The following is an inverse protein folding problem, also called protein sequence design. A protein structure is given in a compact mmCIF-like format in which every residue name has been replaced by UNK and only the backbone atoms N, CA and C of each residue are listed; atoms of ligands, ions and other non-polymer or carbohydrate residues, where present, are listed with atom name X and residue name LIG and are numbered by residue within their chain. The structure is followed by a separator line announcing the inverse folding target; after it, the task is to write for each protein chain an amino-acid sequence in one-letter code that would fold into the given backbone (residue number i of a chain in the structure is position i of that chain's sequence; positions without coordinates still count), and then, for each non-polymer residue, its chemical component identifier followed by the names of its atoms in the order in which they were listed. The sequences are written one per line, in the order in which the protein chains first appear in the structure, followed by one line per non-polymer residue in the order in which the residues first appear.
data_IF_860929064618
#
_entry.id   IF_860929064618
#
_cell.length_a   1.000
_cell.length_b   1.000
_cell.length_c   1.000
_cell.angle_alpha   90.00
_cell.angle_beta   90.00
_cell.angle_gamma   90.00
#
_symmetry.space_group_name_H-M   'P 1'
#
loop_
_entity.id
_entity.type
_entity.pdbx_description
1 polymer ?
#
# COMPACT_ATOMS: atom_id res chain seq x y z
N UNK A 1 6.42 -4.52 -18.52
CA UNK A 1 5.88 -6.43 -18.29
C UNK A 1 4.80 -6.57 -17.53
N UNK A 2 4.16 -7.22 -17.85
CA UNK A 2 2.80 -8.07 -17.24
C UNK A 2 2.95 -9.10 -16.71
N UNK A 3 2.39 -9.64 -15.26
CA UNK A 3 2.58 -10.48 -14.73
C UNK A 3 1.28 -11.26 -14.64
N UNK A 4 1.07 -12.73 -14.94
CA UNK A 4 -0.12 -13.51 -14.33
C UNK A 4 -0.40 -13.28 -13.12
N UNK A 5 -2.19 -13.49 -13.08
CA UNK A 5 -2.33 -13.63 -11.57
C UNK A 5 -1.64 -14.67 -10.49
N UNK A 6 -1.97 -14.15 -9.51
CA UNK A 6 -1.66 -15.74 -8.79
C UNK A 6 -2.55 -16.81 -8.94
N UNK A 7 -2.45 -18.21 -9.64
CA UNK A 7 -3.34 -18.79 -9.75
C UNK A 7 -3.25 -19.96 -8.25
N UNK A 8 -1.95 -19.97 -7.92
CA UNK A 8 -1.58 -20.95 -6.70
C UNK A 8 -2.19 -20.82 -5.31
N UNK A 9 -3.05 -21.26 -4.55
CA UNK A 9 -3.80 -21.86 -3.96
C UNK A 9 -2.67 -21.57 -2.62
N UNK A 10 -3.36 -20.11 -1.35
CA UNK A 10 -2.37 -19.26 -0.61
C UNK A 10 -2.32 -20.57 0.65
N UNK A 11 -1.17 -21.24 0.83
CA UNK A 11 -0.82 -21.80 1.67
C UNK A 11 -1.45 -21.55 3.35
N UNK A 12 -1.54 -22.46 4.18
CA UNK A 12 -2.03 -22.66 5.60
C UNK A 12 -0.78 -21.38 6.01
N UNK A 13 -1.41 -20.23 7.06
CA UNK A 13 -0.35 -19.40 7.35
C UNK A 13 0.77 -17.88 6.68
N UNK A 14 0.12 -18.39 5.68
CA UNK A 14 0.15 -17.64 4.67
C UNK A 14 -0.37 -16.33 4.26
N UNK A 15 0.22 -15.39 4.03
CA UNK A 15 -0.12 -13.90 3.76
C UNK A 15 -0.69 -13.62 1.60
N UNK A 16 -1.66 -13.33 1.06
CA UNK A 16 -1.41 -13.54 0.21
C UNK A 16 -2.14 -13.11 -0.65
N UNK A 17 -2.28 -11.89 -2.02
CA UNK A 17 -2.72 -10.93 -2.68
C UNK A 17 -4.19 -11.59 -3.05
N UNK A 18 -3.74 -13.21 -3.12
CA UNK A 18 -5.00 -14.28 -4.08
C UNK A 18 -5.83 -14.36 -2.82
N UNK A 19 -5.95 -14.34 -1.88
CA UNK A 19 -6.51 -14.34 -0.21
C UNK A 19 -6.79 -12.97 0.09
N UNK A 20 -7.46 -12.38 -0.10
CA UNK A 20 -7.40 -11.32 0.38
C UNK A 20 -7.41 -11.01 2.10
N UNK A 21 -8.21 -12.16 2.42
CA UNK A 21 -9.03 -11.59 3.66
C UNK A 21 -7.32 -12.31 4.82
N UNK A 22 -6.24 -12.52 4.48
CA UNK A 22 -5.62 -13.13 4.81
C UNK A 22 -4.31 -11.88 5.35
N UNK A 23 -5.06 -10.71 4.43
CA UNK A 23 -4.18 -9.05 4.59
C UNK A 23 -4.90 -8.57 5.69
N UNK A 24 -6.31 -8.50 5.26
CA UNK A 24 -7.48 -8.26 6.55
C UNK A 24 -6.84 -8.64 7.71
N UNK A 25 -6.54 -9.98 7.95
CA UNK A 25 -6.30 -10.74 9.09
C UNK A 25 -5.04 -10.21 9.91
N UNK A 26 -4.27 -9.63 8.79
CA UNK A 26 -2.98 -9.53 9.44
C UNK A 26 -2.52 -7.66 9.56
N UNK A 27 -3.58 -6.85 8.81
CA UNK A 27 -3.77 -5.96 9.86
C UNK A 27 -4.09 -5.78 11.19
N UNK A 28 -5.67 -6.61 11.20
CA UNK A 28 -6.15 -6.47 12.54
C UNK A 28 -5.16 -7.38 13.50
N UNK A 29 -4.00 -7.99 13.25
CA UNK A 29 -3.36 -8.42 13.90
C UNK A 29 -2.16 -7.45 14.54
N UNK A 30 -1.88 -6.82 13.64
CA UNK A 30 -1.06 -5.61 13.95
C UNK A 30 -1.80 -4.27 14.96
N UNK A 31 -2.83 -4.38 15.23
CA UNK A 31 -3.88 -3.63 15.55
C UNK A 31 -4.63 -2.23 14.80
N UNK A 32 -4.54 -2.64 13.66
CA UNK A 32 -5.16 -1.68 12.37
C UNK A 32 -6.43 -2.01 12.17
N UNK A 33 -7.32 -1.27 11.97
CA UNK A 33 -8.89 -1.28 11.24
C UNK A 33 -8.06 -2.23 9.56
N UNK A 34 -9.36 -2.66 9.46
CA UNK A 34 -9.21 -3.13 8.13
C UNK A 34 -10.73 -3.46 7.35
N UNK A 35 -11.16 -2.93 6.32
CA UNK A 35 -12.33 -3.11 5.70
C UNK A 35 -12.00 -2.97 4.50
N UNK A 36 -12.46 -4.76 4.00
CA UNK A 36 -12.30 -5.60 2.51
C UNK A 36 -13.29 -4.50 1.42
N UNK A 37 -12.96 -4.47 0.56
CA UNK A 37 -14.41 -3.84 -0.41
C UNK A 37 -13.65 -3.95 -1.95
N UNK A 38 -14.42 -3.70 -2.90
CA UNK A 38 -13.53 -3.59 -3.65
C UNK A 38 -13.68 -2.05 -4.76
N UNK A 39 -12.53 -1.72 -5.72
CA UNK A 39 -12.44 -0.77 -6.32
C UNK A 39 -13.38 -0.35 -7.30
N UNK A 40 -12.98 0.57 -8.36
CA UNK A 40 -14.04 1.10 -9.62
C UNK A 40 -14.35 -0.23 -10.71
N UNK A 41 -12.71 -1.48 -10.58
CA UNK A 41 -12.73 -2.27 -11.46
C UNK A 41 -12.90 -3.71 -10.98
N UNK A 42 -13.47 -3.70 -10.10
CA UNK A 42 -14.10 -4.86 -9.29
C UNK A 42 -12.96 -5.75 -8.51
N UNK A 43 -11.70 -5.05 -8.60
CA UNK A 43 -10.46 -5.67 -8.28
C UNK A 43 -11.07 -5.54 -6.24
N UNK A 44 -10.53 -6.42 -5.23
CA UNK A 44 -10.59 -5.71 -4.23
C UNK A 44 -9.73 -4.48 -4.09
N UNK A 45 -10.01 -3.95 -2.93
CA UNK A 45 -9.74 -2.84 -2.19
C UNK A 45 -9.80 -3.00 -0.89
N UNK A 46 -8.25 -2.89 0.03
CA UNK A 46 -8.66 -2.37 1.44
C UNK A 46 -8.84 -1.29 2.25
N UNK A 47 -9.44 -0.89 3.02
CA UNK A 47 -9.43 0.36 3.69
C UNK A 47 -8.65 0.34 4.79
N UNK A 48 -8.09 1.34 5.48
CA UNK A 48 -7.18 1.34 7.03
C UNK A 48 -6.94 2.59 7.13
N UNK A 49 -6.10 2.60 8.55
CA UNK A 49 -6.04 4.42 8.66
C UNK A 49 -4.38 4.23 9.80
N UNK A 50 -3.61 5.01 9.58
CA UNK A 50 -2.33 4.65 10.56
C UNK A 50 -1.95 6.29 10.48
N UNK A 51 -1.78 6.72 11.64
CA UNK A 51 -0.76 8.07 12.18
C UNK A 51 -1.52 8.65 11.86
N UNK A 52 -2.61 9.03 11.46
CA UNK A 52 -3.86 10.00 11.27
C UNK A 52 -4.20 10.62 10.05
N UNK A 53 -3.61 9.31 9.08
CA UNK A 53 -3.89 9.27 7.57
C UNK A 53 -4.72 8.00 7.29
N UNK A 54 -5.94 8.38 6.64
CA UNK A 54 -6.30 7.18 5.86
C UNK A 54 -6.23 7.01 4.71
N UNK A 55 -5.67 5.43 4.60
CA UNK A 55 -5.04 5.12 3.72
C UNK A 55 -5.71 3.47 2.55
N UNK A 56 -5.70 3.50 1.70
CA UNK A 56 -6.37 2.06 0.58
C UNK A 56 -4.73 1.05 0.52
N UNK A 57 -5.14 -0.01 0.50
CA UNK A 57 -4.62 -1.23 -0.29
C UNK A 57 -5.14 -1.56 -1.23
N UNK A 58 -4.43 -1.64 -2.82
CA UNK A 58 -5.03 -1.75 -4.14
C UNK A 58 -4.49 -3.04 -4.19
N UNK A 59 -5.14 -3.91 -5.20
CA UNK A 59 -4.48 -5.56 -5.51
C UNK A 59 -4.72 -5.14 -6.80
N UNK A 60 -3.54 -6.08 -7.56
CA UNK A 60 -3.26 -5.91 -8.71
C UNK A 60 -2.84 -7.28 -9.39
N UNK A 61 -2.79 -7.33 -10.79
CA UNK A 61 -2.80 -8.56 -11.32
C UNK A 61 -3.59 -9.72 -11.13
N UNK A 62 -5.16 -9.09 -11.27
CA UNK A 62 -5.86 -9.93 -10.94
C UNK A 62 -6.09 -10.69 -12.23
N UNK A 63 -7.25 -11.49 -12.04
CA UNK A 63 -8.14 -12.16 -12.71
C UNK A 63 -9.38 -12.23 -12.53
N UNK A 64 -10.11 -11.43 -13.37
CA UNK A 64 -11.65 -11.12 -13.37
C UNK A 64 -11.83 -10.67 -11.59
N UNK A 65 -11.17 -10.34 -11.10
CA UNK A 65 -11.15 -9.87 -9.43
C UNK A 65 -10.61 -10.51 -8.47
N UNK A 66 -9.87 -11.90 -8.73
CA UNK A 66 -9.53 -12.50 -7.68
C UNK A 66 -8.16 -12.79 -7.99
N UNK A 67 -7.67 -13.99 -7.61
CA UNK A 67 -5.95 -14.91 -7.72
C UNK A 67 -5.14 -13.83 -8.15
N UNK A 68 -5.00 -11.97 -7.23
CA UNK A 68 -3.70 -11.19 -7.59
C UNK A 68 -2.76 -11.25 -7.21
N UNK A 69 -1.89 -10.88 -7.48
CA UNK A 69 -0.56 -11.37 -7.25
C UNK A 69 0.38 -10.29 -6.92
N UNK A 70 -0.06 -9.05 -6.32
CA UNK A 70 0.82 -7.67 -5.50
C UNK A 70 -0.37 -6.77 -5.32
N UNK A 71 -0.06 -6.05 -4.15
CA UNK A 71 -0.71 -5.03 -3.37
C UNK A 71 0.00 -3.59 -3.26
N UNK A 72 -0.57 -2.89 -3.49
CA UNK A 72 -0.12 -1.31 -3.16
C UNK A 72 -0.48 -0.40 -2.12
N UNK A 73 0.38 -0.47 -1.18
CA UNK A 73 -0.34 0.52 -0.08
C UNK A 73 -0.26 1.87 -0.92
N UNK A 74 -1.56 2.65 -0.55
CA UNK A 74 -1.26 4.29 -1.15
C UNK A 74 -2.40 4.94 -0.28
N UNK A 75 -1.63 6.36 -0.23
CA UNK A 75 -2.26 7.27 0.73
C UNK A 75 -2.00 8.39 -0.39
N UNK A 76 -2.95 9.40 -0.61
CA UNK A 76 -3.17 10.54 -1.42
C UNK A 76 -3.34 11.92 -0.94
N UNK A 77 -2.70 13.11 -1.68
CA UNK A 77 -3.00 14.13 -0.79
C UNK A 77 -3.39 15.13 -1.74
N UNK A 78 -4.68 15.73 -1.98
CA UNK A 78 -4.93 16.95 -2.96
C UNK A 78 -3.96 17.67 -3.02
N UNK A 79 -4.24 18.61 -4.12
CA UNK A 79 -2.90 19.72 -4.27
C UNK A 79 -3.55 20.88 -3.54
N UNK A 80 -2.59 21.35 -2.68
CA UNK A 80 -2.13 22.30 -1.94
C UNK A 80 -1.43 23.48 -2.17
N UNK A 81 -0.93 23.18 -3.32
CA UNK A 81 0.15 24.22 -4.13
C UNK A 81 1.39 23.85 -3.69
N UNK A 82 1.78 23.15 -3.01
CA UNK A 82 2.96 22.66 -2.62
C UNK A 82 3.82 21.60 -2.92
N UNK A 83 2.82 20.78 -3.75
CA UNK A 83 3.12 19.48 -4.45
C UNK A 83 3.99 19.60 -5.54
N UNK A 84 5.12 19.60 -5.44
CA UNK A 84 6.22 19.81 -6.70
C UNK A 84 7.10 18.03 -6.48
N UNK A 85 7.68 18.18 -8.21
CA UNK A 85 8.37 16.90 -8.26
C UNK A 85 9.75 17.23 -7.54
N UNK A 86 9.86 18.26 -6.87
CA UNK A 86 11.21 18.59 -6.19
C UNK A 86 11.03 17.89 -5.00
N UNK A 87 9.57 18.11 -4.37
CA UNK A 87 9.51 18.14 -3.16
C UNK A 87 9.33 15.76 -3.47
N UNK A 88 8.67 15.36 -4.15
CA UNK A 88 8.83 14.01 -4.47
C UNK A 88 10.19 13.53 -4.37
N UNK A 89 11.24 14.15 -5.02
CA UNK A 89 12.45 13.53 -5.52
C UNK A 89 13.24 14.19 -3.60
N UNK A 90 13.34 14.55 -3.52
CA UNK A 90 13.60 14.91 -1.74
C UNK A 90 13.12 13.50 -0.97
N UNK A 91 11.42 13.48 -0.73
CA UNK A 91 11.57 11.99 0.12
C UNK A 91 11.74 10.87 -0.65
N UNK A 92 11.77 10.82 -1.85
CA UNK A 92 12.49 9.34 -2.68
C UNK A 92 14.12 9.23 -2.55
N UNK A 93 14.62 10.62 -2.34
CA UNK A 93 16.25 10.44 -2.21
C UNK A 93 16.70 10.12 -0.51
N UNK A 94 16.23 10.34 0.22
CA UNK A 94 16.23 10.64 1.60
C UNK A 94 15.59 9.24 2.24
N UNK A 95 14.59 8.89 1.88
CA UNK A 95 13.62 7.73 2.94
C UNK A 95 13.56 6.62 1.67
N UNK A 96 13.38 5.47 2.67
CA UNK A 96 13.05 4.02 1.93
C UNK A 96 11.74 3.87 1.84
N UNK A 97 11.76 2.31 1.06
CA UNK A 97 10.39 2.01 0.88
C UNK A 97 9.38 2.47 0.50
N UNK A 98 8.66 3.73 1.28
CA UNK A 98 7.68 4.18 0.63
C UNK A 98 7.91 5.72 -0.41
N UNK A 99 7.72 5.40 -2.10
CA UNK A 99 7.83 6.19 -3.02
C UNK A 99 6.75 7.14 -2.92
N UNK A 100 7.14 8.60 -3.31
CA UNK A 100 6.45 9.72 -3.91
C UNK A 100 6.27 10.24 -4.94
N UNK A 101 5.27 10.88 -5.61
CA UNK A 101 5.21 11.22 -7.22
C UNK A 101 3.97 12.26 -6.90
N UNK A 102 4.10 13.16 -7.82
CA UNK A 102 3.17 14.43 -7.98
C UNK A 102 2.61 13.63 -8.90
N UNK A 103 0.81 13.88 -9.27
CA UNK A 103 0.45 13.13 -10.69
C UNK A 103 -0.06 14.52 -11.38
N UNK A 104 -0.52 14.85 -12.42
CA UNK A 104 -0.90 15.84 -13.40
C UNK A 104 -1.83 16.53 -12.89
N UNK A 105 -2.66 16.25 -12.14
CA UNK A 105 -3.66 17.18 -10.94
C UNK A 105 -3.05 18.17 -9.69
N UNK A 106 -1.50 17.78 -10.00
CA UNK A 106 -0.95 18.32 -8.64
C UNK A 106 -0.95 17.38 -7.30
N UNK A 107 -1.84 16.37 -7.43
CA UNK A 107 -2.07 15.71 -6.39
C UNK A 107 -0.67 15.08 -6.12
N UNK A 108 -0.21 14.46 -4.85
CA UNK A 108 0.70 13.78 -4.17
C UNK A 108 0.46 12.24 -4.23
N UNK A 109 1.15 11.36 -4.39
CA UNK A 109 0.58 9.85 -4.06
C UNK A 109 2.02 9.44 -3.48
N UNK A 110 1.67 8.49 -2.57
CA UNK A 110 2.86 8.06 -1.31
C UNK A 110 2.57 6.33 -1.66
N UNK A 111 3.38 5.47 -2.06
CA UNK A 111 3.11 4.35 -2.38
C UNK A 111 4.33 3.17 -1.91
N UNK A 112 3.65 2.25 -1.25
CA UNK A 112 4.51 1.09 -1.61
C UNK A 112 4.06 -0.30 -1.91
N UNK A 113 4.83 -0.83 -3.30
CA UNK A 113 4.41 -2.29 -3.91
C UNK A 113 5.12 -3.01 -3.06
N UNK A 114 4.49 -4.16 -3.10
CA UNK A 114 4.63 -5.50 -2.58
C UNK A 114 4.31 -6.98 -3.11
N UNK A 115 5.00 -7.56 -4.49
CA UNK A 115 4.77 -9.11 -4.27
C UNK A 115 4.42 -9.93 -3.67
N UNK A 116 3.48 -10.37 -3.55
CA UNK A 116 2.96 -11.60 -2.53
C UNK A 116 2.47 -13.17 -3.64
N UNK A 117 3.43 -13.01 -4.43
CA UNK A 117 3.35 -14.87 -5.43
C UNK A 117 3.98 -15.86 -4.44
N UNK A 118 3.44 -16.96 -4.20
CA UNK A 118 3.54 -17.92 -3.34
C UNK A 118 3.98 -17.74 -2.14
N UNK A 119 2.77 -16.31 -1.62
CA UNK A 119 2.58 -16.00 -0.25
C UNK A 119 4.20 -15.31 0.90
N UNK A 120 3.60 -15.14 1.66
CA UNK A 120 4.53 -14.15 2.65
C UNK A 120 3.88 -14.57 3.77
N UNK A 121 5.71 -14.99 4.95
CA UNK A 121 5.07 -15.56 6.12
C UNK A 121 4.62 -14.22 7.18
N UNK A 122 3.65 -14.80 8.19
CA UNK A 122 3.22 -13.85 8.97
C UNK A 122 4.46 -12.83 9.35
N UNK A 123 5.49 -13.19 9.86
CA UNK A 123 6.23 -12.35 10.39
C UNK A 123 7.12 -11.59 9.32
N UNK A 124 6.90 -11.67 8.10
CA UNK A 124 7.46 -10.90 7.09
C UNK A 124 6.47 -9.93 7.29
N UNK A 125 4.96 -10.23 6.73
CA UNK A 125 4.22 -9.21 6.17
C UNK A 125 3.79 -8.07 7.39
N UNK A 126 4.02 -8.96 8.97
CA UNK A 126 3.96 -7.53 9.46
C UNK A 126 4.69 -6.73 9.77
N UNK A 127 6.00 -6.98 9.61
CA UNK A 127 7.31 -6.10 9.17
C UNK A 127 7.09 -5.50 7.84
N UNK A 128 6.22 -5.28 6.88
CA UNK A 128 5.91 -4.86 5.47
C UNK A 128 4.85 -4.02 6.49
N UNK A 129 4.04 -4.24 7.25
CA UNK A 129 2.92 -3.14 7.82
C UNK A 129 4.01 -2.33 8.66
N UNK A 130 4.59 -2.63 9.20
CA UNK A 130 5.56 -1.85 10.56
C UNK A 130 6.13 -0.74 9.42
N UNK A 131 6.80 -1.29 8.32
CA UNK A 131 7.44 -0.10 7.43
C UNK A 131 6.40 0.84 7.20
N UNK A 132 5.69 0.39 6.39
CA UNK A 132 4.45 1.47 5.71
C UNK A 132 3.68 2.34 6.71
N UNK A 133 3.50 2.14 8.19
CA UNK A 133 3.14 2.61 8.84
C UNK A 133 4.18 3.67 9.79
N UNK A 134 5.05 3.25 10.01
CA UNK A 134 6.41 3.67 10.33
C UNK A 134 6.63 5.17 9.68
N UNK A 135 6.90 5.01 7.93
CA UNK A 135 7.38 5.46 7.18
C UNK A 135 6.16 6.84 6.96
N UNK A 136 4.73 5.94 7.18
CA UNK A 136 3.71 7.18 6.85
C UNK A 136 3.59 8.22 8.47
N UNK A 137 4.20 7.74 8.99
CA UNK A 137 4.40 8.33 10.36
C UNK A 137 5.71 10.02 10.32
N UNK A 138 6.33 9.62 9.67
CA UNK A 138 7.65 10.59 9.07
C UNK A 138 6.98 11.57 7.85
N UNK A 139 5.76 11.22 7.18
CA UNK A 139 5.31 12.58 6.50
C UNK A 139 4.90 13.74 7.17
N UNK A 140 4.31 13.85 8.47
CA UNK A 140 4.16 14.89 9.14
C UNK A 140 5.36 15.85 8.99
N UNK A 141 6.51 14.85 9.68
CA UNK A 141 7.91 15.55 10.14
C UNK A 141 8.72 16.36 8.71
N UNK A 142 8.53 15.60 7.67
CA UNK A 142 8.58 15.60 5.93
C UNK A 142 8.21 17.15 5.71
N UNK A 143 7.06 16.81 5.81
CA UNK A 143 6.04 18.23 5.27
C UNK A 143 6.58 19.53 5.89
N UNK A 144 6.53 19.47 7.06
CA UNK A 144 7.00 20.57 8.33
C UNK A 144 8.41 20.75 7.74
N UNK A 145 9.18 20.09 7.69
CA UNK A 145 11.03 20.34 7.21
C UNK A 145 10.88 20.99 5.86
N UNK A 146 9.88 20.67 4.94
CA UNK A 146 9.78 21.11 3.30
C UNK A 146 9.02 22.82 3.05
N UNK A 147 7.98 22.93 4.25
CA UNK A 147 7.32 23.89 4.31
C UNK A 147 7.94 25.16 5.37
#
# INVERSE_FOLDING_TARGET
MAHAADAAPCGPGLVCASKPQTIVDALLAAGYKARLTKDGEGDPKIESAANGYDFSIFFYDCQQGRNCASIQFQVSFADDGKNTPELANEWNRSKRFLQMSVGKDNGLRVCYDVTTVGGLNSKNFADVIDWWAGMMGQLNRFFKEQG
#
